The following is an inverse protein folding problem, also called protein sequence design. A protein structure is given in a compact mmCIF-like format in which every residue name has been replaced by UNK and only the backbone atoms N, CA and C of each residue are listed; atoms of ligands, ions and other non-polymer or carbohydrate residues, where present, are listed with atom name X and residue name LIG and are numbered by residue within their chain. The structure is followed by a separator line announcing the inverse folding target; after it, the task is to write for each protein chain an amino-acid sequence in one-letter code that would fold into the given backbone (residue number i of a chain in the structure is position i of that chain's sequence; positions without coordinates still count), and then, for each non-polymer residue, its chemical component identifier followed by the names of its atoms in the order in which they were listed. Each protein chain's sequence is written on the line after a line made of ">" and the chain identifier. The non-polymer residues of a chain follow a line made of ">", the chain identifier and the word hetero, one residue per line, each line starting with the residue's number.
data_IF_255619330278
#
_entry.id   IF_255619330278
#
_cell.length_a   1.000
_cell.length_b   1.000
_cell.length_c   1.000
_cell.angle_alpha   90.00
_cell.angle_beta   90.00
_cell.angle_gamma   90.00
#
_symmetry.space_group_name_H-M   'P 1'
#
loop_
_entity.id
_entity.type
_entity.pdbx_description
1 polymer ?
#
# COMPACT_ATOMS: atom_id res chain seq x y z
N UNK A 1 11.28 4.29 20.27
CA UNK A 1 12.37 4.37 18.71
C UNK A 1 11.43 4.77 17.94
N UNK A 2 11.43 5.62 16.85
CA UNK A 2 11.08 6.09 15.68
C UNK A 2 10.65 5.42 14.42
N UNK A 3 10.39 5.82 13.68
CA UNK A 3 9.52 5.14 12.23
C UNK A 3 10.67 4.58 11.63
N UNK A 4 11.88 5.52 11.28
CA UNK A 4 13.44 5.09 10.41
C UNK A 4 14.15 3.91 11.19
N UNK A 5 14.01 4.26 12.60
CA UNK A 5 14.44 3.12 13.09
C UNK A 5 14.26 1.61 13.33
N UNK A 6 12.89 1.53 13.41
CA UNK A 6 11.70 0.19 13.10
C UNK A 6 11.81 -0.35 11.80
N UNK A 7 11.99 0.61 11.08
CA UNK A 7 12.09 0.53 9.35
C UNK A 7 13.79 -0.68 9.37
N UNK A 8 14.61 0.16 9.57
CA UNK A 8 16.30 -0.53 9.67
C UNK A 8 16.18 -2.19 10.94
N UNK A 9 15.64 -1.89 12.34
CA UNK A 9 15.10 -3.39 12.45
C UNK A 9 14.66 -4.00 11.91
N UNK A 10 13.41 -3.65 11.56
CA UNK A 10 12.26 -4.68 10.35
C UNK A 10 13.41 -5.43 9.52
N UNK A 11 14.62 -4.68 8.37
CA UNK A 11 15.22 -5.15 7.79
C UNK A 11 16.47 -6.06 8.00
N UNK A 12 16.41 -5.47 9.72
CA UNK A 12 18.25 -6.47 9.90
C UNK A 12 17.63 -7.56 10.91
N UNK A 13 16.36 -8.07 10.57
CA UNK A 13 15.55 -9.16 11.47
C UNK A 13 15.96 -9.13 12.88
N UNK A 14 16.24 -7.75 13.52
CA UNK A 14 15.85 -7.54 15.27
C UNK A 14 14.34 -7.24 15.19
N UNK A 15 13.61 -7.02 14.41
CA UNK A 15 12.07 -7.74 14.69
C UNK A 15 11.06 -8.62 13.88
N UNK A 16 10.47 -9.77 14.74
CA UNK A 16 10.25 -10.65 14.31
C UNK A 16 9.66 -10.32 12.74
N UNK A 17 9.89 -11.42 11.54
CA UNK A 17 9.13 -11.54 10.12
C UNK A 17 7.61 -11.19 10.76
N UNK A 18 7.00 -12.09 11.27
CA UNK A 18 5.62 -11.93 11.17
C UNK A 18 5.13 -10.54 12.31
N UNK A 19 5.74 -10.17 13.38
CA UNK A 19 5.65 -8.64 13.60
C UNK A 19 5.64 -7.89 12.42
N UNK A 20 6.46 -8.07 11.83
CA UNK A 20 6.45 -6.82 10.34
C UNK A 20 5.79 -6.92 9.36
N UNK A 21 4.99 -8.39 9.39
CA UNK A 21 4.06 -8.60 8.32
C UNK A 21 2.63 -8.11 8.75
N UNK A 22 2.47 -8.65 10.07
CA UNK A 22 1.32 -8.46 10.34
C UNK A 22 0.96 -6.77 10.75
N UNK A 23 1.99 -6.09 11.08
CA UNK A 23 1.77 -4.62 11.11
C UNK A 23 1.46 -3.96 9.60
N UNK A 24 2.22 -4.72 8.79
CA UNK A 24 1.98 -4.47 7.50
C UNK A 24 0.74 -4.66 6.54
N UNK A 25 0.27 -5.79 7.10
CA UNK A 25 -1.02 -6.34 6.98
C UNK A 25 -2.18 -5.52 7.51
N UNK A 26 -1.86 -4.95 8.55
CA UNK A 26 -3.07 -4.26 9.09
C UNK A 26 -3.29 -2.34 8.69
N UNK A 27 -2.42 -2.36 7.99
CA UNK A 27 -2.39 -0.94 7.22
C UNK A 27 -3.31 -1.70 5.69
N UNK A 28 -2.99 -2.67 4.85
CA UNK A 28 -3.89 -2.75 4.26
C UNK A 28 -5.73 -2.66 4.55
N UNK A 29 -5.57 -3.79 5.54
CA UNK A 29 -6.65 -4.42 6.19
C UNK A 29 -7.49 -3.96 6.74
N UNK A 30 -7.25 -2.70 7.56
CA UNK A 30 -7.83 -2.09 8.90
C UNK A 30 -9.03 -1.28 7.93
N UNK A 31 -8.82 -0.07 7.14
CA UNK A 31 -9.55 -0.10 6.22
C UNK A 31 -10.59 -0.29 5.83
N UNK A 32 -10.24 -1.39 5.54
CA UNK A 32 -11.52 -2.24 4.98
C UNK A 32 -12.87 -2.62 6.01
N UNK A 33 -12.75 -2.15 7.30
CA UNK A 33 -13.65 -2.20 8.29
C UNK A 33 -14.12 -0.95 8.47
N UNK A 34 -14.00 -0.08 8.03
CA UNK A 34 -14.61 1.09 7.79
C UNK A 34 -15.35 1.83 6.50
N UNK A 35 -16.31 2.45 6.69
CA UNK A 35 -17.26 2.41 5.05
C UNK A 35 -16.35 3.66 4.33
N UNK A 36 -15.99 4.66 5.53
CA UNK A 36 -15.74 6.76 4.86
C UNK A 36 -14.24 6.44 5.48
N UNK A 37 -13.55 5.85 6.16
CA UNK A 37 -12.47 6.69 6.70
C UNK A 37 -12.53 7.70 7.54
N UNK A 38 -13.59 7.93 8.10
CA UNK A 38 -13.37 9.54 8.97
C UNK A 38 -13.08 9.06 10.33
N UNK A 39 -13.62 8.23 10.95
CA UNK A 39 -13.31 7.74 11.95
C UNK A 39 -12.13 6.89 12.41
N UNK A 40 -11.44 6.16 11.49
CA UNK A 40 -10.34 5.34 11.85
C UNK A 40 -9.01 6.25 12.69
N UNK A 41 -8.45 5.41 13.70
CA UNK A 41 -7.48 6.16 14.58
C UNK A 41 -5.95 5.38 14.43
N UNK A 42 -4.91 5.76 15.43
CA UNK A 42 -3.91 5.04 14.97
C UNK A 42 -4.02 3.72 16.22
N UNK A 43 -5.48 3.97 17.07
CA UNK A 43 -5.62 2.80 17.96
C UNK A 43 -6.58 1.69 17.43
N UNK A 44 -7.09 1.75 16.52
CA UNK A 44 -7.65 0.62 16.06
C UNK A 44 -6.86 -0.49 15.34
N UNK A 45 -5.67 0.39 14.34
CA UNK A 45 -4.39 -0.85 14.18
C UNK A 45 -3.73 -1.52 15.33
N UNK A 46 -3.58 -0.38 16.04
CA UNK A 46 -2.57 -1.32 17.77
C UNK A 46 -3.44 -1.80 18.40
N UNK A 47 -4.78 -1.99 18.20
CA UNK A 47 -5.42 -2.74 19.31
C UNK A 47 -5.50 -4.36 18.17
N UNK A 48 -5.41 -3.96 17.04
CA UNK A 48 -5.10 -5.75 15.88
C UNK A 48 -4.27 -6.13 15.97
N UNK A 49 -2.87 -5.89 16.14
CA UNK A 49 -2.07 -6.30 16.27
C UNK A 49 -2.23 -7.63 17.70
N UNK A 50 -1.37 -8.61 16.61
CA UNK A 50 -1.04 -10.04 17.43
C UNK A 50 -0.46 -9.75 18.98
N UNK A 51 0.72 -9.18 18.85
CA UNK A 51 1.50 -9.58 19.76
C UNK A 51 1.83 -7.73 20.40
N UNK A 52 1.68 -7.40 21.62
CA UNK A 52 1.88 -6.14 22.10
C UNK A 52 3.30 -5.97 21.80
N UNK A 53 3.51 -4.59 21.16
CA UNK A 53 5.14 -4.21 20.51
C UNK A 53 5.67 -3.66 21.98
N UNK A 54 6.98 -3.79 22.07
CA UNK A 54 7.39 -3.36 23.53
C UNK A 54 7.39 -1.09 23.72
N UNK A 55 7.63 -1.05 24.39
CA UNK A 55 7.45 0.81 24.88
C UNK A 55 7.92 1.48 23.51
N UNK A 56 9.17 0.92 23.28
CA UNK A 56 9.86 1.78 22.29
C UNK A 56 8.95 1.53 21.01
N UNK A 57 8.86 0.61 20.33
CA UNK A 57 8.68 -0.35 19.27
C UNK A 57 6.90 0.30 18.65
N UNK A 58 6.08 0.75 20.39
CA UNK A 58 4.77 1.11 20.03
C UNK A 58 5.38 2.68 19.81
N UNK A 59 6.07 3.41 19.74
CA UNK A 59 6.41 4.64 19.48
C UNK A 59 6.17 4.75 17.69
N UNK A 60 7.28 3.89 16.95
CA UNK A 60 7.06 3.84 15.90
C UNK A 60 6.12 3.49 15.04
N UNK A 61 5.24 2.22 15.63
CA UNK A 61 3.74 1.92 15.20
C UNK A 61 2.91 2.81 15.21
N UNK A 62 2.93 3.36 16.57
CA UNK A 62 2.19 4.94 16.17
C UNK A 62 2.31 5.54 15.16
N UNK A 63 3.39 6.29 14.83
CA UNK A 63 4.05 6.80 13.73
C UNK A 63 3.41 6.66 12.66
N UNK A 64 3.87 5.50 12.35
CA UNK A 64 3.28 4.31 11.10
C UNK A 64 1.82 4.72 11.07
N UNK A 65 0.48 4.21 11.90
CA UNK A 65 -0.48 3.77 11.65
C UNK A 65 -1.36 5.51 12.17
N UNK A 66 -0.46 6.53 12.48
CA UNK A 66 -0.67 7.84 12.89
C UNK A 66 -1.54 8.12 11.01
N UNK A 67 -0.23 7.77 10.20
CA UNK A 67 0.76 8.31 8.51
C UNK A 67 -0.79 7.46 8.03
N UNK A 68 -0.87 5.79 8.12
CA UNK A 68 -2.46 5.22 7.76
C UNK A 68 -3.77 5.90 8.17
N UNK A 69 -4.23 6.58 8.91
CA UNK A 69 -5.19 7.39 9.70
C UNK A 69 -5.36 8.49 8.87
N UNK A 70 -4.04 9.08 8.93
CA UNK A 70 -3.83 10.87 7.80
C UNK A 70 -4.76 10.40 6.54
N UNK A 71 -3.73 9.37 6.21
CA UNK A 71 -4.00 8.98 4.54
C UNK A 71 -5.57 9.05 4.50
N UNK A 72 -6.17 7.75 5.49
CA UNK A 72 -7.47 7.48 4.95
C UNK A 72 -8.36 8.62 5.45
N UNK A 73 -8.32 9.49 6.08
CA UNK A 73 -8.97 10.56 6.44
C UNK A 73 -8.67 11.66 5.00
N UNK A 74 -8.07 11.73 4.35
CA UNK A 74 -7.32 12.42 3.71
C UNK A 74 -8.16 12.36 2.47
N UNK A 75 -8.51 10.97 1.86
CA UNK A 75 -9.18 10.36 0.99
C UNK A 75 -10.34 9.84 1.22
N UNK A 76 -10.87 10.77 2.35
CA UNK A 76 -12.45 10.18 2.66
C UNK A 76 -14.15 10.05 2.13
N UNK A 77 -13.17 10.58 1.16
CA UNK A 77 -14.75 10.45 -0.14
C UNK A 77 -14.83 9.25 -0.52
N UNK A 78 -15.85 8.53 -0.86
CA UNK A 78 -15.99 6.98 -1.11
C UNK A 78 -15.34 6.51 -2.59
N UNK A 79 -14.98 7.23 -3.10
CA UNK A 79 -14.21 6.89 -4.32
C UNK A 79 -13.04 6.82 -4.63
N UNK A 80 -12.63 7.69 -3.51
CA UNK A 80 -11.13 7.77 -3.44
C UNK A 80 -10.66 7.26 -2.14
N UNK A 81 -11.73 6.92 -1.41
CA UNK A 81 -11.25 6.13 -0.11
C UNK A 81 -11.09 4.47 -0.31
N UNK A 82 -11.93 3.98 -1.56
CA UNK A 82 -12.18 2.23 -1.84
C UNK A 82 -10.54 2.78 -3.07
N UNK A 83 -10.23 3.59 -3.65
CA UNK A 83 -9.01 3.73 -4.50
C UNK A 83 -7.84 3.59 -3.95
N UNK A 84 -7.96 4.16 -2.57
CA UNK A 84 -6.77 4.17 -1.79
C UNK A 84 -7.11 3.31 -0.91
N UNK A 85 -7.55 2.34 -0.66
CA UNK A 85 -7.55 1.06 -0.64
C UNK A 85 -7.19 0.09 -1.29
N UNK A 86 -7.69 -0.38 -2.43
CA UNK A 86 -7.25 -0.91 -3.31
C UNK A 86 -6.01 -0.88 -3.84
N UNK A 87 -5.38 0.36 -3.43
CA UNK A 87 -3.62 0.83 -3.81
C UNK A 87 -2.93 0.10 -2.90
N UNK A 88 -3.56 0.32 -1.28
CA UNK A 88 -2.92 0.30 -0.22
C UNK A 88 -2.58 -1.80 -0.34
N UNK A 89 -3.80 -1.89 -0.55
CA UNK A 89 -4.22 -3.55 -0.86
C UNK A 89 -2.57 -4.11 -1.74
N UNK A 90 -2.89 -3.67 -3.30
CA UNK A 90 -2.04 -3.89 -3.94
C UNK A 90 0.02 -3.44 -3.49
N UNK A 91 0.06 -2.21 -2.63
CA UNK A 91 1.19 -2.20 -2.03
C UNK A 91 1.74 -3.55 -1.02
N UNK A 92 0.61 -3.81 -0.50
CA UNK A 92 0.96 -4.80 0.29
C UNK A 92 1.42 -6.46 -0.45
N UNK A 93 0.42 -6.62 -1.05
CA UNK A 93 1.23 -7.93 -1.94
C UNK A 93 2.15 -7.49 -2.90
N UNK A 94 2.77 -6.73 -3.34
CA UNK A 94 3.98 -6.27 -3.96
C UNK A 94 5.50 -6.09 -3.09
N UNK A 95 5.03 -5.53 -1.83
CA UNK A 95 5.58 -6.02 -0.23
C UNK A 95 6.17 -7.41 -0.41
N UNK A 96 5.03 -7.99 -0.32
CA UNK A 96 4.83 -9.35 0.09
C UNK A 96 5.48 -9.91 -1.13
N UNK A 97 5.67 -10.41 -2.14
CA UNK A 97 6.43 -10.54 -3.51
C UNK A 97 7.47 -10.05 -4.02
N UNK A 98 8.31 -8.94 -2.43
CA UNK A 98 9.75 -8.63 -2.67
C UNK A 98 9.78 -7.59 -4.12
N UNK A 99 8.59 -7.20 -4.13
CA UNK A 99 9.02 -6.47 -5.87
C UNK A 99 8.70 -4.68 -5.37
N UNK A 100 7.94 -4.55 -3.56
CA UNK A 100 8.26 -3.34 -3.15
C UNK A 100 8.74 -3.45 -1.92
N UNK A 101 10.23 -2.68 -1.83
CA UNK A 101 10.83 -2.13 -0.43
C UNK A 101 9.65 -1.11 0.33
N UNK A 102 10.22 -2.37 1.73
CA UNK A 102 9.30 -1.43 2.68
C UNK A 102 10.11 -0.23 2.56
N UNK A 103 11.08 0.94 2.37
CA UNK A 103 10.97 1.61 2.42
C UNK A 103 10.69 2.91 1.67
N UNK A 104 10.69 2.16 0.42
CA UNK A 104 9.59 2.93 -0.16
C UNK A 104 8.50 3.09 -0.43
N UNK A 105 7.54 2.00 0.00
CA UNK A 105 6.32 1.83 0.59
C UNK A 105 6.20 3.06 1.82
N UNK A 106 6.67 2.80 2.67
CA UNK A 106 6.39 4.34 3.66
C UNK A 106 6.71 5.58 3.20
N UNK A 107 7.86 5.60 2.66
CA UNK A 107 8.19 6.86 1.95
C UNK A 107 6.79 7.49 1.18
N UNK A 108 6.38 6.51 0.21
CA UNK A 108 4.90 6.92 -0.45
C UNK A 108 3.64 6.77 0.31
N UNK A 109 3.65 6.06 1.53
CA UNK A 109 2.57 6.34 2.45
C UNK A 109 2.37 8.02 2.82
N UNK A 110 3.75 8.18 3.75
CA UNK A 110 3.91 9.78 3.79
C UNK A 110 3.65 10.86 3.04
N UNK A 111 4.19 10.44 1.83
CA UNK A 111 4.01 11.58 0.61
C UNK A 111 2.41 11.50 0.31
N UNK A 112 1.77 10.67 0.29
CA UNK A 112 0.38 10.59 -0.18
C UNK A 112 -0.38 11.27 1.12
N UNK A 113 -0.46 10.73 2.60
CA UNK A 113 -0.88 11.05 3.55
C UNK A 113 -0.93 12.97 3.69
N UNK A 114 0.58 13.49 2.96
CA UNK A 114 1.07 14.91 3.32
C UNK A 114 0.52 15.50 1.54
N UNK A 115 -0.34 14.77 0.55
CA UNK A 115 -0.54 15.32 -0.54
C UNK A 115 0.51 15.45 -1.27
N UNK A 116 1.79 15.17 -1.00
CA UNK A 116 3.26 15.62 -2.10
C UNK A 116 2.70 14.28 -2.70
N UNK A 117 2.22 12.84 -2.98
CA UNK A 117 1.45 12.41 -3.79
C UNK A 117 -0.03 12.09 -3.85
N UNK A 118 -0.67 12.12 -5.02
CA UNK A 118 -1.46 11.97 -5.29
C UNK A 118 -1.85 10.15 -5.68
N UNK A 119 -3.13 9.65 -5.66
CA UNK A 119 -3.64 8.59 -5.75
C UNK A 119 -3.42 8.31 -7.24
N UNK A 120 -3.20 6.85 -7.71
CA UNK A 120 -2.91 6.84 -8.74
C UNK A 120 -4.20 6.82 -9.72
N UNK A 121 -4.25 7.72 -10.31
CA UNK A 121 -5.92 7.37 -11.87
C UNK A 121 -5.83 7.11 -12.80
N UNK A 122 -7.01 6.31 -13.07
CA UNK A 122 -6.76 5.03 -14.38
C UNK A 122 -8.27 5.68 -14.85
N UNK A 123 -7.57 5.53 -16.62
CA UNK A 123 -9.30 6.05 -17.02
C UNK A 123 -9.09 3.78 -18.05
N UNK A 124 -9.79 3.07 -17.46
CA UNK A 124 -9.57 2.01 -17.71
C UNK A 124 -10.22 1.41 -19.01
N UNK A 125 -11.51 2.37 -19.10
CA UNK A 125 -11.77 2.08 -20.87
C UNK A 125 -11.20 2.75 -21.73
N UNK A 126 -10.25 3.71 -21.82
CA UNK A 126 -9.20 4.04 -22.68
C UNK A 126 -8.38 2.96 -22.43
N UNK A 127 -7.77 2.68 -21.58
CA UNK A 127 -6.72 1.62 -21.33
C UNK A 127 -6.82 0.30 -22.06
N UNK A 128 -7.60 -0.42 -21.86
CA UNK A 128 -8.48 -1.29 -22.22
C UNK A 128 -9.43 -1.68 -23.15
N UNK A 129 -10.02 -0.52 -23.90
CA UNK A 129 -10.93 -0.44 -24.74
C UNK A 129 -12.34 -0.76 -23.91
N UNK A 130 -12.59 -1.52 -23.21
CA UNK A 130 -13.41 -1.52 -22.34
C UNK A 130 -13.37 -2.37 -20.93
N UNK A 131 -13.67 -1.30 -20.00
CA UNK A 131 -13.76 -2.49 -18.96
C UNK A 131 -14.59 -2.74 -17.70
N UNK A 132 -15.15 -3.16 -17.34
CA UNK A 132 -15.94 -4.09 -15.89
C UNK A 132 -16.39 -2.85 -15.17
N UNK A 133 -17.57 -2.99 -14.82
CA UNK A 133 -18.29 -2.01 -13.86
C UNK A 133 -17.21 -2.33 -12.63
N UNK A 134 -17.21 -2.05 -11.81
CA UNK A 134 -16.04 -1.44 -10.74
C UNK A 134 -14.37 -1.84 -10.70
N UNK A 135 -14.33 -2.37 -11.80
CA UNK A 135 -12.85 -2.44 -12.10
C UNK A 135 -11.93 -2.21 -11.94
N UNK A 136 -11.00 -2.52 -10.85
CA UNK A 136 -9.49 -1.16 -9.72
C UNK A 136 -8.51 -1.55 -10.10
N UNK A 137 -7.81 -0.93 -9.74
CA UNK A 137 -6.03 -0.69 -9.98
C UNK A 137 -5.72 -2.36 -9.99
N UNK A 138 -6.11 -3.11 -8.47
CA UNK A 138 -5.76 -4.57 -8.08
C UNK A 138 -6.17 -5.24 -9.61
N UNK A 139 -7.13 -5.36 -10.05
CA UNK A 139 -7.28 -6.10 -11.47
C UNK A 139 -6.94 -5.77 -12.43
N UNK A 140 -6.41 -4.49 -12.76
CA UNK A 140 -5.38 -4.06 -13.67
C UNK A 140 -4.15 -4.69 -13.70
N UNK A 141 -3.79 -4.92 -12.12
CA UNK A 141 -2.57 -5.67 -12.66
C UNK A 141 -2.31 -6.94 -12.63
N UNK A 142 -3.78 -7.68 -12.26
CA UNK A 142 -3.78 -9.15 -12.29
C UNK A 142 -3.82 -9.11 -14.20
N UNK A 143 -4.53 -8.55 -14.70
CA UNK A 143 -5.32 -8.71 -16.02
C UNK A 143 -3.48 -8.53 -16.80
N UNK A 144 -2.40 -7.63 -16.40
CA UNK A 144 -1.28 -7.12 -17.17
C UNK A 144 -0.39 -8.60 -16.47
N UNK A 145 -0.19 -9.28 -15.41
CA UNK A 145 0.23 -10.01 -15.24
C UNK A 145 -0.28 -11.50 -16.08
N UNK A 146 -1.29 -11.54 -16.22
CA UNK A 146 -2.21 -12.55 -16.96
C UNK A 146 -1.88 -12.74 -18.52
N UNK A 147 -1.68 -11.44 -19.29
CA UNK A 147 -1.19 -11.24 -20.23
C UNK A 147 0.35 -11.92 -20.72
N UNK A 148 1.14 -11.52 -19.72
CA UNK A 148 2.69 -11.68 -19.81
C UNK A 148 2.66 -13.21 -19.30
N UNK A 149 1.83 -13.84 -18.83
CA UNK A 149 1.82 -15.46 -18.86
C UNK A 149 2.06 -16.17 -20.02
N UNK A 150 1.21 -15.45 -20.62
CA UNK A 150 0.92 -15.64 -22.43
C UNK A 150 1.76 -15.17 -22.75
N UNK A 151 2.16 -14.25 -23.08
CA UNK A 151 3.05 -13.53 -24.09
C UNK A 151 3.84 -12.43 -22.96
N UNK A 152 5.39 -13.00 -22.47
CA UNK A 152 6.15 -12.39 -21.76
C UNK A 152 6.93 -11.07 -22.34
N UNK A 153 6.85 -11.22 -24.07
CA UNK A 153 7.76 -10.10 -24.59
C UNK A 153 6.45 -8.83 -24.67
N UNK A 154 5.18 -8.72 -24.53
CA UNK A 154 4.58 -7.54 -24.82
C UNK A 154 4.75 -6.47 -24.11
N UNK A 155 5.12 -5.69 -25.04
CA UNK A 155 6.14 -4.29 -24.47
C UNK A 155 4.58 -3.51 -24.05
N UNK A 156 3.60 -3.90 -24.39
CA UNK A 156 2.64 -3.00 -23.97
C UNK A 156 2.02 -3.07 -22.41
N UNK A 157 2.00 -4.67 -21.86
CA UNK A 157 1.45 -4.83 -20.94
C UNK A 157 2.84 -4.60 -20.08
N UNK A 158 3.98 -4.90 -20.50
CA UNK A 158 5.08 -4.75 -19.30
C UNK A 158 5.35 -3.06 -19.62
N UNK A 159 4.96 -2.07 -20.22
CA UNK A 159 5.21 -0.64 -20.33
C UNK A 159 3.78 -0.06 -18.95
N UNK A 160 2.83 -0.64 -18.95
CA UNK A 160 1.71 -0.47 -18.37
C UNK A 160 1.78 -1.32 -17.16
N UNK A 161 2.69 -1.99 -16.42
CA UNK A 161 2.81 -2.73 -15.54
C UNK A 161 4.13 -1.51 -14.81
N UNK A 162 5.30 -1.18 -15.95
CA UNK A 162 6.50 -0.39 -15.45
C UNK A 162 5.06 0.79 -14.07
N UNK A 163 4.69 1.24 -15.31
CA UNK A 163 3.79 2.68 -15.01
C UNK A 163 3.39 2.53 -13.96
N UNK A 164 2.56 1.28 -13.62
CA UNK A 164 1.25 1.17 -12.68
C UNK A 164 3.03 0.77 -10.94
N UNK A 165 3.41 0.12 -11.09
CA UNK A 165 4.81 0.04 -10.47
C UNK A 165 5.30 1.13 -9.75
N UNK A 166 5.71 2.37 -11.10
CA UNK A 166 6.26 3.79 -10.61
C UNK A 166 5.04 4.44 -9.82
N UNK A 167 4.21 4.14 -10.24
CA UNK A 167 3.09 5.05 -9.56
C UNK A 167 2.13 4.73 -8.06
N UNK A 168 2.83 3.15 -7.59
CA UNK A 168 2.25 2.66 -6.26
C UNK A 168 3.89 2.86 -5.55
N UNK A 169 4.52 3.36 -6.23
CA UNK A 169 6.19 3.72 -5.42
C UNK A 169 6.73 2.60 -5.29
N UNK A 170 6.57 1.55 -6.48
CA UNK A 170 8.39 0.96 -6.24
C UNK A 170 9.27 2.02 -7.52
N UNK A 171 10.69 2.00 -6.92
CA UNK A 171 11.87 2.86 -7.31
C UNK A 171 12.46 1.32 -8.61
N UNK A 172 12.81 1.94 -9.14
CA UNK A 172 13.93 1.41 -9.94
C UNK A 172 15.39 1.75 -8.95
N UNK A 173 15.88 0.03 -9.10
CA UNK A 173 17.14 0.23 -7.92
C UNK A 173 18.65 0.94 -9.09
N UNK A 174 18.78 1.80 -8.70
CA UNK A 174 19.63 2.74 -9.63
C UNK A 174 20.96 1.90 -9.56
#
# INVERSE_FOLDING_TARGET
>A
MNLQQWIGAALSGDIAEDDVQHALWLLSNTPLLYDDGKTIAEEDYLRGLEHQPSAEEAEALNELFGIAAALARRYAEAADYDRMQDVISLQFDLWARGILRLEDWIAWLQGAAEGRIDLPVYDFDEVLGSAPEGFMIQDFHDELNFRLEDAPDDEWSLSHLDELYRRVGVRQSA
#
